data_IF_607712758016
#
_entry.id   IF_607712758016
#
_cell.length_a   1.000
_cell.length_b   1.000
_cell.length_c   1.000
_cell.angle_alpha   90.00
_cell.angle_beta   90.00
_cell.angle_gamma   90.00
#
_symmetry.space_group_name_H-M   'P 1'
#
loop_
_entity.id
_entity.type
_entity.pdbx_description
1 polymer ?
#
# COMPACT_ATOMS: atom_id res chain seq x y z
N UNK A 1 31.24 27.86 18.82
CA UNK A 1 31.02 29.67 18.48
C UNK A 1 29.71 29.49 17.77
N UNK A 2 28.40 30.31 18.16
CA UNK A 2 27.07 30.20 17.69
C UNK A 2 27.07 30.80 16.55
N UNK A 3 26.65 30.69 15.54
CA UNK A 3 25.76 31.74 14.16
C UNK A 3 24.29 31.40 14.50
N UNK A 4 23.35 32.21 14.67
CA UNK A 4 22.12 32.55 15.02
C UNK A 4 21.67 33.31 13.74
N UNK A 5 21.07 32.43 12.29
CA UNK A 5 20.63 33.14 11.44
C UNK A 5 18.94 34.02 11.80
N UNK A 6 18.72 35.08 12.01
CA UNK A 6 17.41 35.79 12.26
C UNK A 6 16.92 35.55 10.60
N UNK A 7 15.77 35.06 10.69
CA UNK A 7 14.77 35.29 9.41
C UNK A 7 13.30 36.25 10.01
N UNK A 8 13.50 37.30 8.49
CA UNK A 8 12.56 38.58 9.40
C UNK A 8 11.05 38.13 8.01
N UNK A 9 9.94 37.98 9.11
CA UNK A 9 8.87 37.40 8.84
C UNK A 9 8.08 39.09 8.11
N UNK A 10 7.32 38.64 6.36
CA UNK A 10 6.51 40.23 6.33
C UNK A 10 5.17 38.90 6.36
N UNK A 11 4.39 39.80 7.31
CA UNK A 11 3.19 39.59 7.13
C UNK A 11 2.14 40.50 5.92
N UNK A 12 1.28 40.30 5.11
CA UNK A 12 0.14 40.75 4.16
C UNK A 12 -0.92 40.11 4.19
N UNK A 13 -2.01 40.84 5.23
CA UNK A 13 -3.23 40.81 5.53
C UNK A 13 -4.38 40.92 3.99
N UNK A 14 -5.13 40.16 3.66
CA UNK A 14 -6.07 40.18 3.34
C UNK A 14 -6.90 40.36 2.17
N UNK A 15 -7.69 39.94 1.10
CA UNK A 15 -9.03 40.67 0.96
C UNK A 15 -10.52 39.40 1.44
N UNK A 16 -11.48 39.68 1.73
CA UNK A 16 -12.39 39.26 1.72
C UNK A 16 -13.16 39.49 0.68
N UNK A 17 -14.00 38.44 0.07
CA UNK A 17 -15.38 38.81 -0.28
C UNK A 17 -16.05 37.59 0.10
N UNK A 18 -17.62 37.30 0.63
CA UNK A 18 -18.43 37.01 0.91
C UNK A 18 -19.26 37.70 -0.42
N UNK A 19 -20.01 36.26 -1.14
CA UNK A 19 -20.76 36.64 -2.07
C UNK A 19 -21.69 35.95 -1.82
N UNK A 20 -22.75 36.57 -1.12
CA UNK A 20 -24.59 35.47 -0.77
C UNK A 20 -25.33 36.08 -2.00
N UNK A 21 -26.31 35.43 -2.79
CA UNK A 21 -27.43 35.55 -3.03
C UNK A 21 -28.21 34.74 -2.92
N UNK A 22 -28.98 34.97 -2.38
CA UNK A 22 -30.64 34.07 -2.38
C UNK A 22 -31.13 34.55 -3.63
N UNK A 23 -32.03 33.71 -3.94
CA UNK A 23 -33.76 33.28 -4.18
C UNK A 23 -34.48 32.80 -4.54
N UNK A 24 -34.95 31.72 -4.41
CA UNK A 24 -36.50 31.31 -4.43
C UNK A 24 -36.29 30.90 -6.49
N UNK A 25 -37.22 29.57 -6.64
CA UNK A 25 -38.71 29.51 -6.86
C UNK A 25 -38.88 28.52 -7.26
N UNK A 26 -39.52 27.46 -6.10
CA UNK A 26 -41.24 26.57 -6.26
C UNK A 26 -41.57 26.72 -7.89
N UNK A 27 -41.82 25.17 -8.68
CA UNK A 27 -42.66 24.30 -8.19
C UNK A 27 -42.73 23.27 -9.23
N UNK A 28 -43.06 22.14 -8.80
CA UNK A 28 -43.58 21.06 -9.33
C UNK A 28 -44.02 20.58 -10.46
N UNK A 29 -43.69 19.51 -11.05
CA UNK A 29 -44.32 18.60 -11.69
C UNK A 29 -43.80 17.23 -11.33
N UNK A 30 -45.16 16.03 -10.84
CA UNK A 30 -45.01 14.92 -10.35
C UNK A 30 -45.55 14.06 -11.76
N UNK A 31 -44.75 12.71 -12.16
CA UNK A 31 -45.61 11.96 -12.03
C UNK A 31 -45.29 10.55 -11.48
N UNK A 32 -45.89 10.03 -11.09
CA UNK A 32 -45.88 8.38 -10.09
C UNK A 32 -45.68 7.46 -10.94
N UNK A 33 -45.13 6.10 -10.87
CA UNK A 33 -45.74 4.87 -11.27
C UNK A 33 -44.83 4.11 -9.44
N UNK A 34 -45.55 4.09 -8.83
CA UNK A 34 -45.40 2.89 -7.88
C UNK A 34 -45.22 1.67 -8.31
N UNK A 35 -45.05 0.90 -7.81
CA UNK A 35 -44.44 0.71 -6.10
C UNK A 35 -43.83 -0.91 -5.98
N UNK A 36 -42.75 -1.37 -5.17
CA UNK A 36 -43.16 -2.21 -3.96
C UNK A 36 -41.93 -1.86 -2.84
N UNK A 37 -41.54 -1.48 -1.90
CA UNK A 37 -41.43 -1.79 -0.20
C UNK A 37 -40.26 -2.70 0.08
N UNK A 38 -39.54 -1.56 0.55
CA UNK A 38 -38.70 -1.70 2.09
C UNK A 38 -37.96 -3.03 2.56
N UNK A 39 -37.33 -2.58 4.04
CA UNK A 39 -37.01 -1.91 4.49
C UNK A 39 -34.92 -2.28 5.11
N UNK A 40 -34.76 -0.76 5.51
CA UNK A 40 -33.60 -0.61 5.65
C UNK A 40 -32.97 -1.76 7.08
N UNK A 41 -30.87 -1.55 6.80
CA UNK A 41 -30.64 -1.09 7.84
C UNK A 41 -29.92 -2.11 9.45
N UNK A 42 -28.52 -2.30 8.79
CA UNK A 42 -27.26 -2.47 10.60
C UNK A 42 -26.09 -2.48 9.08
N UNK A 43 -25.91 -1.44 8.87
CA UNK A 43 -24.49 -0.61 10.44
C UNK A 43 -23.40 -1.38 10.50
N UNK A 44 -22.14 -1.14 10.02
CA UNK A 44 -21.04 -0.94 10.41
C UNK A 44 -19.68 -1.91 10.75
N UNK A 45 -18.37 -2.07 10.18
CA UNK A 45 -17.74 -1.58 10.71
C UNK A 45 -16.43 -1.77 10.26
N UNK A 46 -15.84 -0.55 9.40
CA UNK A 46 -14.09 -0.34 9.24
C UNK A 46 -13.95 -1.25 8.04
N UNK A 47 -14.16 -1.04 6.73
CA UNK A 47 -13.31 -1.14 5.41
C UNK A 47 -12.85 0.29 5.33
N UNK A 48 -11.31 0.00 6.12
CA UNK A 48 -10.59 0.94 5.32
C UNK A 48 -10.60 1.42 4.02
N UNK A 49 -10.84 2.15 3.47
CA UNK A 49 -11.32 2.13 1.47
C UNK A 49 -9.45 1.90 0.97
N UNK A 50 -9.33 0.95 1.22
CA UNK A 50 -7.73 1.15 0.68
C UNK A 50 -8.23 1.32 -1.10
N UNK A 51 -7.50 3.03 -1.37
CA UNK A 51 -7.27 3.70 -2.06
C UNK A 51 -7.09 3.03 -3.19
N UNK A 52 -7.82 2.11 -4.23
CA UNK A 52 -7.40 2.46 -5.41
C UNK A 52 -6.37 3.02 -6.47
N UNK A 53 -5.11 3.29 -5.87
CA UNK A 53 -4.00 3.78 -7.05
C UNK A 53 -4.14 3.37 -8.35
N UNK A 54 -4.64 4.53 -9.19
CA UNK A 54 -4.54 4.44 -10.62
C UNK A 54 -3.54 3.38 -11.41
N UNK A 55 -2.27 2.78 -10.69
CA UNK A 55 -1.08 2.46 -10.68
C UNK A 55 -1.46 0.25 -10.51
N UNK A 56 -2.39 0.71 -9.93
CA UNK A 56 -2.97 -0.82 -9.34
C UNK A 56 -4.80 -1.53 -9.33
N UNK A 57 -4.94 -1.43 -10.66
CA UNK A 57 -6.28 -1.39 -10.60
C UNK A 57 -6.79 -3.21 -10.33
N UNK A 58 -7.99 -3.13 -9.86
CA UNK A 58 -8.31 -4.46 -9.49
C UNK A 58 -8.82 -5.18 -10.62
N UNK A 59 -7.88 -5.86 -11.16
CA UNK A 59 -8.37 -7.26 -12.26
C UNK A 59 -9.01 -8.53 -11.66
N UNK A 60 -9.77 -8.62 -11.06
CA UNK A 60 -10.33 -9.72 -10.76
C UNK A 60 -10.41 -11.28 -11.38
N UNK A 61 -10.06 -10.83 -12.83
CA UNK A 61 -10.60 -11.95 -14.06
C UNK A 61 -9.55 -12.20 -15.07
N UNK A 62 -8.59 -11.20 -14.78
CA UNK A 62 -6.85 -11.21 -15.48
C UNK A 62 -5.61 -12.40 -15.04
N UNK A 63 -5.07 -12.70 -15.64
CA UNK A 63 -3.84 -13.15 -15.14
C UNK A 63 -3.17 -12.17 -14.48
N UNK A 64 -2.15 -11.78 -13.55
CA UNK A 64 -1.64 -11.11 -12.87
C UNK A 64 -0.39 -10.12 -13.41
N UNK A 65 -0.18 -9.53 -13.37
CA UNK A 65 1.54 -9.02 -14.07
C UNK A 65 2.73 -10.01 -13.41
N UNK A 66 3.41 -10.41 -14.30
CA UNK A 66 4.45 -11.02 -13.43
C UNK A 66 3.95 -12.94 -13.31
N UNK A 67 2.79 -12.82 -13.56
CA UNK A 67 2.36 -14.35 -13.21
C UNK A 67 2.11 -14.75 -12.07
N UNK A 68 1.47 -13.15 -11.57
CA UNK A 68 1.45 -13.45 -9.32
C UNK A 68 0.35 -14.02 -9.34
N UNK A 69 0.72 -14.75 -7.99
CA UNK A 69 -0.51 -15.44 -7.69
C UNK A 69 -1.93 -14.51 -7.07
N UNK A 70 -3.19 -15.06 -7.09
CA UNK A 70 -4.56 -14.00 -6.49
C UNK A 70 -4.06 -13.82 -5.02
N UNK A 71 -3.47 -14.48 -4.04
CA UNK A 71 -2.96 -14.06 -2.69
C UNK A 71 -3.79 -15.03 -2.20
N UNK A 72 -3.31 -15.49 -0.61
CA UNK A 72 -4.42 -16.17 -0.13
C UNK A 72 -6.04 -15.75 0.21
N UNK A 73 -7.21 -16.59 1.12
CA UNK A 73 -7.98 -15.78 1.56
C UNK A 73 -7.82 -15.52 3.27
N UNK A 74 -6.84 -14.49 3.10
CA UNK A 74 -6.98 -14.29 4.09
C UNK A 74 -6.88 -12.74 4.38
N UNK A 75 -7.64 -11.32 4.86
CA UNK A 75 -7.38 -10.30 4.57
C UNK A 75 -6.45 -9.33 5.25
N UNK A 76 -5.99 -8.77 4.94
CA UNK A 76 -4.90 -7.74 5.16
C UNK A 76 -5.17 -6.83 6.04
N UNK A 77 -4.80 -6.47 7.43
CA UNK A 77 -5.34 -5.45 8.35
C UNK A 77 -4.11 -4.91 8.61
N UNK A 78 -4.81 -3.16 8.99
CA UNK A 78 -3.98 -2.60 8.87
C UNK A 78 -4.27 -1.07 9.75
N UNK A 79 -3.68 -0.48 10.79
CA UNK A 79 -4.28 0.86 11.22
C UNK A 79 -3.71 2.01 9.97
N UNK A 80 -3.43 1.93 9.33
CA UNK A 80 -2.93 2.88 7.48
C UNK A 80 -1.55 3.05 8.23
N UNK A 81 -0.74 2.79 8.76
CA UNK A 81 0.64 3.26 8.92
C UNK A 81 1.43 2.00 8.35
N UNK A 82 2.41 2.24 7.97
CA UNK A 82 3.93 1.66 7.58
C UNK A 82 4.39 0.58 8.69
N UNK A 83 4.88 1.23 10.01
CA UNK A 83 5.26 0.33 11.09
C UNK A 83 6.65 -0.08 10.56
N UNK A 84 7.36 0.87 10.62
CA UNK A 84 8.83 0.91 10.32
C UNK A 84 9.88 0.02 10.99
N UNK A 85 9.58 0.06 12.43
CA UNK A 85 9.82 -0.40 13.45
C UNK A 85 10.07 -1.85 13.28
N UNK A 86 8.63 -2.16 12.99
CA UNK A 86 8.90 -3.87 12.69
C UNK A 86 9.83 -4.39 11.99
N UNK A 87 9.95 -4.28 10.55
CA UNK A 87 10.87 -4.34 9.77
C UNK A 87 12.22 -3.92 9.10
N UNK A 88 12.42 -2.63 9.83
CA UNK A 88 13.17 -1.23 9.51
C UNK A 88 14.65 -2.35 9.93
N UNK A 89 15.82 -2.51 8.65
CA UNK A 89 16.73 -3.38 9.13
C UNK A 89 16.79 -4.89 9.35
N UNK A 90 15.68 -5.16 9.44
CA UNK A 90 15.79 -6.98 9.97
C UNK A 90 15.44 -7.91 8.76
N UNK A 91 15.98 -9.02 9.08
CA UNK A 91 16.04 -9.92 7.67
C UNK A 91 14.83 -10.77 7.93
N UNK A 92 14.33 -11.23 7.12
CA UNK A 92 13.31 -11.79 6.94
C UNK A 92 13.62 -13.10 5.79
N UNK A 93 12.82 -14.26 5.95
CA UNK A 93 13.22 -15.23 5.17
C UNK A 93 11.87 -14.78 4.08
N UNK A 94 11.78 -16.03 2.86
CA UNK A 94 11.21 -16.05 1.95
C UNK A 94 10.29 -17.56 2.27
N UNK A 95 9.29 -17.88 1.95
CA UNK A 95 8.65 -18.68 2.61
C UNK A 95 8.96 -20.01 2.04
N UNK A 96 9.35 -21.51 1.85
CA UNK A 96 9.66 -22.16 1.25
C UNK A 96 10.87 -22.27 0.57
N UNK A 97 11.46 -21.48 0.96
CA UNK A 97 12.99 -21.09 0.27
C UNK A 97 14.09 -20.79 1.20
N UNK A 98 15.42 -20.64 0.90
CA UNK A 98 16.59 -20.76 1.90
C UNK A 98 16.89 -18.89 1.25
N UNK A 99 16.16 -18.60 0.86
CA UNK A 99 16.55 -17.24 0.11
C UNK A 99 15.74 -16.05 1.52
N UNK A 100 16.54 -15.02 1.51
CA UNK A 100 16.20 -14.41 2.66
C UNK A 100 15.60 -12.65 1.61
N UNK A 101 15.28 -11.34 2.72
CA UNK A 101 15.49 -10.32 2.55
C UNK A 101 15.43 -9.12 3.58
N UNK A 102 15.80 -7.74 2.99
CA UNK A 102 15.88 -6.63 4.28
C UNK A 102 15.62 -5.86 3.71
N UNK A 103 14.51 -4.93 3.90
CA UNK A 103 13.80 -3.71 3.74
C UNK A 103 14.72 -2.54 4.66
N UNK A 104 15.24 -1.54 3.97
CA UNK A 104 16.12 -0.67 4.59
C UNK A 104 16.06 0.96 3.71
N UNK A 105 16.67 1.89 4.48
CA UNK A 105 15.44 3.35 4.15
C UNK A 105 17.52 3.98 4.12
N UNK A 106 17.40 4.81 2.85
CA UNK A 106 18.26 5.38 2.26
C UNK A 106 17.95 7.25 2.70
N UNK A 107 19.38 8.06 1.92
CA UNK A 107 18.56 8.91 1.29
C UNK A 107 17.48 9.56 0.15
N UNK A 108 17.20 8.50 -0.67
CA UNK A 108 16.55 8.20 -1.64
C UNK A 108 15.34 7.53 -1.26
N UNK A 109 15.24 7.03 -0.10
CA UNK A 109 13.89 6.33 0.44
C UNK A 109 14.05 4.79 1.06
N UNK A 110 13.10 3.76 0.66
CA UNK A 110 13.48 2.24 0.67
C UNK A 110 13.62 2.15 -0.48
N UNK A 111 14.82 0.72 0.16
CA UNK A 111 15.29 0.12 -0.62
C UNK A 111 14.95 -1.51 -0.03
N UNK A 112 15.05 -2.45 -0.74
CA UNK A 112 14.79 -4.35 -0.46
C UNK A 112 16.22 -4.22 -1.26
N UNK A 113 16.77 -5.23 0.12
CA UNK A 113 18.07 -6.30 -0.24
C UNK A 113 17.37 -7.56 -0.17
N UNK A 114 17.50 -8.37 -1.61
CA UNK A 114 17.24 -9.61 -2.01
C UNK A 114 18.99 -10.29 -1.78
N UNK A 115 18.52 -11.53 -0.71
CA UNK A 115 20.16 -12.24 -0.41
C UNK A 115 19.21 -13.68 -1.17
N UNK A 116 20.30 -14.05 -2.04
CA UNK A 116 19.69 -15.34 -3.21
C UNK A 116 20.69 -16.46 -2.98
N UNK A 117 19.85 -17.73 -2.10
CA UNK A 117 21.01 -18.89 -1.95
C UNK A 117 20.60 -20.23 -3.22
N UNK A 118 21.42 -19.95 -4.02
CA UNK A 118 21.39 -21.53 -4.82
C UNK A 118 22.08 -22.59 -4.49
N UNK A 119 22.45 -22.97 -3.38
CA UNK A 119 23.16 -23.71 -2.52
C UNK A 119 22.61 -25.48 -3.08
N UNK A 120 20.93 -25.01 -2.67
CA UNK A 120 20.30 -26.38 -2.56
C UNK A 120 20.12 -26.63 -4.41
N UNK A 121 19.78 -25.63 -5.00
CA UNK A 121 19.76 -26.00 -6.56
C UNK A 121 20.89 -26.40 -6.96
N UNK A 122 22.25 -26.02 -6.94
CA UNK A 122 23.42 -26.18 -7.36
C UNK A 122 24.28 -27.88 -6.77
N UNK A 123 23.18 -27.91 -5.16
CA UNK A 123 23.98 -29.16 -4.72
C UNK A 123 24.91 -28.84 -3.90
N UNK A 124 25.14 -27.86 -3.79
CA UNK A 124 26.77 -27.73 -2.95
C UNK A 124 26.67 -26.24 -2.09
N UNK A 125 27.41 -26.01 -1.43
CA UNK A 125 27.26 -24.47 -0.61
C UNK A 125 28.00 -23.69 -1.86
N UNK A 126 27.21 -22.22 -2.20
CA UNK A 126 27.87 -21.62 -3.07
C UNK A 126 27.53 -19.96 -2.28
N UNK A 127 28.24 -19.40 -2.38
CA UNK A 127 28.20 -17.60 -2.10
C UNK A 127 26.75 -16.84 -1.93
N UNK A 128 26.32 -16.93 -1.49
CA UNK A 128 25.23 -15.97 -1.40
C UNK A 128 24.67 -14.63 -2.48
N UNK A 129 24.09 -14.83 -3.04
CA UNK A 129 23.77 -13.22 -3.83
C UNK A 129 23.25 -12.43 -3.46
N UNK A 130 23.75 -11.06 -3.84
CA UNK A 130 22.79 -10.26 -3.27
C UNK A 130 22.00 -9.07 -4.94
N UNK A 131 20.85 -8.33 -4.13
CA UNK A 131 20.18 -8.22 -5.39
C UNK A 131 19.39 -6.84 -4.95
N UNK A 132 19.12 -5.74 -4.80
CA UNK A 132 19.11 -4.22 -4.58
C UNK A 132 17.48 -4.08 -5.20
N UNK A 133 16.72 -3.58 -5.25
CA UNK A 133 15.51 -2.87 -5.54
C UNK A 133 15.08 -1.54 -4.99
N UNK A 134 14.65 -0.63 -5.40
CA UNK A 134 14.02 0.47 -5.15
C UNK A 134 12.52 0.16 -4.19
N UNK A 135 12.17 0.33 -3.38
CA UNK A 135 10.63 0.59 -2.88
C UNK A 135 9.99 2.20 -2.91
N UNK A 136 8.90 2.10 -3.29
CA UNK A 136 7.35 3.13 -3.38
C UNK A 136 7.18 2.91 -2.12
N UNK A 137 6.62 3.66 -1.44
CA UNK A 137 5.52 3.88 -0.31
C UNK A 137 3.91 4.22 -0.85
N UNK A 138 2.75 3.63 -0.84
CA UNK A 138 2.21 3.83 -1.20
C UNK A 138 0.95 3.57 -0.30
N UNK A 139 -0.12 4.47 0.22
CA UNK A 139 -0.98 5.16 0.88
C UNK A 139 -0.36 4.92 2.09
N UNK A 140 0.58 5.13 2.81
CA UNK A 140 1.68 5.40 3.75
C UNK A 140 1.52 3.73 4.45
N UNK A 141 1.41 3.06 3.91
CA UNK A 141 1.61 1.43 4.29
C UNK A 141 1.81 0.25 3.63
N UNK A 142 2.13 0.65 2.02
CA UNK A 142 2.73 -0.36 1.53
C UNK A 142 3.79 -0.08 1.05
N UNK A 143 5.21 -0.94 0.94
CA UNK A 143 6.42 -0.49 0.29
C UNK A 143 5.92 -1.75 -0.78
N UNK A 144 6.00 -1.01 -2.21
CA UNK A 144 5.68 -1.54 -3.67
C UNK A 144 7.33 -1.58 -4.28
N UNK A 145 7.56 -2.67 -4.92
CA UNK A 145 8.86 -3.05 -5.97
C UNK A 145 8.52 -1.69 -7.10
N UNK A 146 9.29 -0.88 -7.07
CA UNK A 146 9.78 0.05 -8.07
C UNK A 146 10.72 -0.63 -9.01
N UNK A 147 9.70 -1.68 -9.97
CA UNK A 147 10.74 -2.67 -11.18
C UNK A 147 8.79 -2.29 -12.19
N UNK A 148 9.45 -2.97 -13.32
CA UNK A 148 8.80 -3.14 -14.59
C UNK A 148 7.68 -3.36 -14.13
N UNK A 149 6.09 -3.21 -14.75
CA UNK A 149 4.75 -3.85 -14.35
C UNK A 149 4.69 -5.13 -14.71
N UNK A 150 5.31 -5.34 -15.58
CA UNK A 150 5.37 -6.60 -17.06
C UNK A 150 6.12 -7.89 -15.60
N UNK A 151 6.69 -7.50 -15.19
CA UNK A 151 7.55 -8.74 -14.60
C UNK A 151 6.89 -8.74 -12.84
N UNK A 152 5.76 -7.70 -12.62
CA UNK A 152 4.89 -8.13 -11.67
C UNK A 152 5.37 -7.37 -10.15
N UNK A 153 4.61 -6.20 -9.98
CA UNK A 153 5.53 -5.73 -8.72
C UNK A 153 5.22 -6.54 -7.43
N UNK A 154 5.99 -6.58 -6.87
CA UNK A 154 5.49 -7.55 -5.16
C UNK A 154 5.15 -6.13 -4.37
N UNK A 155 4.91 -6.27 -3.15
CA UNK A 155 4.46 -5.54 -2.17
C UNK A 155 4.39 -5.56 -0.72
N UNK A 156 5.08 -4.81 -0.08
CA UNK A 156 5.56 -5.37 1.59
C UNK A 156 4.86 -4.31 2.31
N UNK A 157 4.23 -5.23 3.59
CA UNK A 157 3.64 -4.48 4.59
C UNK A 157 3.62 -5.37 5.91
N UNK A 158 3.25 -4.24 7.05
CA UNK A 158 3.03 -5.57 8.35
C UNK A 158 1.75 -5.24 8.51
N UNK A 159 1.08 -6.32 8.97
CA UNK A 159 0.03 -6.74 9.19
C UNK A 159 -0.57 -6.70 10.57
N UNK A 160 -1.11 -5.86 11.34
CA UNK A 160 -1.34 -5.44 12.85
C UNK A 160 -2.32 -6.49 13.31
N UNK A 161 -3.26 -7.49 12.59
CA UNK A 161 -3.54 -9.05 13.00
C UNK A 161 -2.43 -10.04 12.98
N UNK A 162 -1.96 -10.19 12.24
CA UNK A 162 -0.99 -11.19 12.33
C UNK A 162 0.15 -11.08 12.92
N UNK A 163 0.57 -9.63 13.22
CA UNK A 163 1.78 -8.99 13.72
C UNK A 163 3.33 -9.89 13.24
N UNK A 164 2.83 -9.68 11.62
CA UNK A 164 4.10 -10.12 11.09
C UNK A 164 3.81 -9.56 9.42
N UNK A 165 5.06 -9.47 8.83
CA UNK A 165 5.80 -8.85 7.22
C UNK A 165 4.85 -9.81 6.58
N UNK A 166 4.04 -9.38 5.25
CA UNK A 166 3.70 -10.16 4.78
C UNK A 166 3.83 -9.68 3.32
N UNK A 167 4.04 -10.32 2.17
CA UNK A 167 3.91 -10.25 0.72
C UNK A 167 2.88 -9.94 -0.08
N UNK A 168 2.57 -8.84 -0.34
CA UNK A 168 1.12 -8.43 -0.70
C UNK A 168 0.93 -8.62 -2.74
N UNK A 169 -0.27 -9.12 -2.93
CA UNK A 169 -0.12 -8.66 -4.37
C UNK A 169 -0.97 -7.04 -4.80
N UNK A 170 -0.29 -6.11 -4.92
CA UNK A 170 -0.66 -4.98 -4.93
C UNK A 170 -2.12 -4.57 -6.13
N UNK A 171 -1.89 -5.73 -7.24
CA UNK A 171 -2.75 -6.03 -8.29
C UNK A 171 -4.05 -6.60 -8.33
N UNK A 172 -4.20 -7.42 -6.39
CA UNK A 172 -5.40 -7.68 -6.36
C UNK A 172 -6.25 -7.29 -4.95
N UNK A 173 -6.23 -6.05 -5.00
CA UNK A 173 -6.54 -5.45 -3.95
C UNK A 173 -5.73 -5.26 -2.26
N UNK A 174 -4.51 -5.63 -2.85
CA UNK A 174 -3.61 -5.57 -1.49
C UNK A 174 -3.81 -7.09 -1.12
N UNK A 175 -4.37 -8.01 -1.75
CA UNK A 175 -4.67 -8.97 -0.85
C UNK A 175 -2.79 -9.79 -0.32
N UNK A 176 -3.11 -10.71 0.62
CA UNK A 176 -1.75 -11.09 1.34
C UNK A 176 -1.73 -12.63 0.31
N UNK A 177 -0.69 -12.24 -0.14
CA UNK A 177 0.21 -13.37 -0.52
C UNK A 177 0.99 -14.80 -0.01
N UNK A 178 2.01 -14.40 0.64
CA UNK A 178 2.72 -15.10 1.99
C UNK A 178 3.10 -14.00 3.14
N UNK A 179 3.46 -15.02 4.26
CA UNK A 179 4.00 -14.22 5.28
C UNK A 179 5.57 -14.73 5.37
N UNK A 180 6.06 -13.44 5.67
CA UNK A 180 7.38 -13.86 5.68
C UNK A 180 7.81 -14.43 6.69
N UNK A 181 9.02 -15.43 6.93
CA UNK A 181 9.61 -16.06 8.43
C UNK A 181 10.46 -15.21 8.77
#
# INVERSE_FOLDING_TARGET
MKKIFLLIAIIVIGLLSCGKDETSSTETSVSQSNTSNSPQQSQENNNSKISNSADFPDESNEEYPGGMAKGMDQEFTTDGNLHEEQFLNKTFGYTDTADSFKIQKDNKGYFLTKYIDESAEVGKEVPVKEETVRLKLVNNTFLVEDASKDDGNLAYAYDTKLKKVVFINPYNKFKILFVAD
#
